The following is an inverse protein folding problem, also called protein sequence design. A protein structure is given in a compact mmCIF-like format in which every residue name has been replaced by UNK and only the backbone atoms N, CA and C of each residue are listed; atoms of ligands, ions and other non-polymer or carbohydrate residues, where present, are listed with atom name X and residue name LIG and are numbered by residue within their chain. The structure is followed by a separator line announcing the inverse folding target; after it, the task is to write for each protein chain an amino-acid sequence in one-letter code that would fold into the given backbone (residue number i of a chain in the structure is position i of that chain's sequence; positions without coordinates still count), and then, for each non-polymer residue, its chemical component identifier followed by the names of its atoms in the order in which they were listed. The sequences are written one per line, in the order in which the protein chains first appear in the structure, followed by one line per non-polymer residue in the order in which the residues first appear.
data_IF_499454688516
#
_entry.id   IF_499454688516
#
_cell.length_a   1.000
_cell.length_b   1.000
_cell.length_c   1.000
_cell.angle_alpha   90.00
_cell.angle_beta   90.00
_cell.angle_gamma   90.00
#
_symmetry.space_group_name_H-M   'P 1'
#
loop_
_entity.id
_entity.type
_entity.pdbx_description
1 polymer ?
#
# COMPACT_ATOMS: atom_id res chain seq x y z
N UNK A 1 -18.72 -7.18 9.66
CA UNK A 1 -18.05 -7.26 8.16
C UNK A 1 -16.88 -5.74 7.72
N UNK A 2 -15.64 -6.09 7.40
CA UNK A 2 -14.77 -4.99 7.40
C UNK A 2 -14.81 -4.86 6.10
N UNK A 3 -14.57 -3.54 5.99
CA UNK A 3 -14.22 -2.78 4.63
C UNK A 3 -12.75 -2.68 4.53
N UNK A 4 -11.34 -2.78 3.83
CA UNK A 4 -10.61 -2.10 4.68
C UNK A 4 -10.46 -1.52 3.08
N UNK A 5 -9.99 0.11 2.88
CA UNK A 5 -9.07 0.65 2.23
C UNK A 5 -8.55 2.35 2.67
N UNK A 6 -7.40 2.20 3.02
CA UNK A 6 -6.46 3.14 4.43
C UNK A 6 -7.00 4.04 5.20
N UNK A 7 -6.15 2.89 6.15
CA UNK A 7 -5.91 3.38 7.79
C UNK A 7 -7.30 3.37 8.51
N UNK A 8 -8.19 3.32 8.45
CA UNK A 8 -9.57 2.98 9.01
C UNK A 8 -10.56 2.33 8.60
N UNK A 9 -10.53 1.35 10.04
CA UNK A 9 -11.30 0.46 10.34
C UNK A 9 -12.47 0.95 11.51
N UNK A 10 -13.51 0.81 10.32
CA UNK A 10 -14.99 0.79 10.98
C UNK A 10 -15.59 0.02 11.60
N UNK A 11 -15.86 -0.74 12.55
CA UNK A 11 -16.51 -1.80 13.14
C UNK A 11 -17.66 -0.89 13.92
N UNK A 12 -18.94 -1.57 13.77
CA UNK A 12 -20.25 -1.18 14.42
C UNK A 12 -20.64 -1.99 15.02
N UNK A 13 -21.06 -1.57 16.34
CA UNK A 13 -21.69 -2.12 17.84
C UNK A 13 -22.75 -1.42 17.93
N UNK A 14 -23.64 -1.71 18.27
CA UNK A 14 -24.73 -0.41 18.50
C UNK A 14 -24.98 0.68 18.28
N UNK A 15 -25.02 1.96 19.09
CA UNK A 15 -25.20 3.06 18.68
C UNK A 15 -23.69 3.87 19.37
N UNK A 16 -22.72 3.18 18.77
CA UNK A 16 -21.69 3.47 18.53
C UNK A 16 -20.70 3.24 16.86
N UNK A 17 -20.04 4.42 16.58
CA UNK A 17 -18.94 3.73 15.75
C UNK A 17 -17.59 3.89 16.07
N UNK A 18 -16.90 2.78 15.71
CA UNK A 18 -15.09 2.92 16.22
C UNK A 18 -14.41 3.42 14.98
N UNK A 19 -13.60 4.25 14.81
CA UNK A 19 -12.66 4.66 14.03
C UNK A 19 -11.84 4.48 14.43
N UNK A 20 -11.02 3.52 14.37
CA UNK A 20 -9.83 2.83 15.43
C UNK A 20 -8.71 3.36 14.08
N UNK A 21 -7.95 4.16 15.23
CA UNK A 21 -6.67 4.47 14.91
C UNK A 21 -6.04 3.38 16.41
N UNK A 22 -4.42 3.30 16.30
CA UNK A 22 -3.73 1.76 17.06
C UNK A 22 -4.40 2.27 18.31
N UNK A 23 -5.18 3.00 19.16
CA UNK A 23 -4.90 3.26 20.64
C UNK A 23 -7.16 2.83 21.36
N UNK A 24 -7.86 2.30 20.65
CA UNK A 24 -9.02 2.09 21.39
C UNK A 24 -10.05 3.49 22.35
N UNK A 25 -10.48 4.14 21.69
CA UNK A 25 -11.55 4.90 22.46
C UNK A 25 -12.42 5.59 21.85
N UNK A 26 -13.77 5.51 22.61
CA UNK A 26 -15.32 6.04 22.42
C UNK A 26 -15.64 6.86 22.00
N UNK A 27 -16.47 7.85 20.97
CA UNK A 27 -16.84 9.00 21.00
C UNK A 27 -18.41 9.12 20.53
N UNK A 28 -18.95 10.12 21.31
CA UNK A 28 -20.15 10.61 20.81
C UNK A 28 -20.63 11.37 19.78
N UNK A 29 -21.54 12.17 19.43
CA UNK A 29 -22.33 12.86 18.57
C UNK A 29 -21.57 14.17 18.99
N UNK A 30 -21.31 15.08 19.90
CA UNK A 30 -20.56 16.04 19.99
C UNK A 30 -18.95 16.13 19.99
N UNK A 31 -18.60 14.45 19.58
CA UNK A 31 -17.00 14.14 19.42
C UNK A 31 -16.64 14.01 18.03
N UNK A 32 -17.91 14.33 17.02
CA UNK A 32 -17.41 14.39 15.48
C UNK A 32 -16.54 15.76 15.30
N UNK A 33 -15.38 15.50 15.29
CA UNK A 33 -14.71 16.62 14.60
C UNK A 33 -14.65 16.99 13.46
N UNK A 34 -14.74 18.26 13.13
CA UNK A 34 -14.27 18.80 11.72
C UNK A 34 -14.97 18.24 10.24
N UNK A 35 -14.50 17.33 9.35
CA UNK A 35 -15.11 17.22 8.25
C UNK A 35 -16.26 16.33 8.23
N UNK A 36 -16.36 15.56 9.26
CA UNK A 36 -17.49 14.68 9.10
C UNK A 36 -19.02 15.07 9.64
N UNK A 37 -18.77 16.01 10.41
CA UNK A 37 -19.92 16.74 10.85
C UNK A 37 -20.71 17.64 9.36
N UNK A 38 -19.74 18.12 8.72
CA UNK A 38 -20.16 19.02 7.56
C UNK A 38 -20.74 18.02 6.44
N UNK A 39 -20.32 16.70 6.25
CA UNK A 39 -20.47 15.19 5.52
C UNK A 39 -21.72 14.90 6.60
N UNK A 40 -22.21 14.69 7.45
CA UNK A 40 -23.58 14.37 7.96
C UNK A 40 -24.51 15.41 7.58
N UNK A 41 -24.13 16.78 8.40
CA UNK A 41 -25.59 17.92 7.68
C UNK A 41 -25.39 17.82 6.15
N UNK A 42 -24.87 17.67 5.24
CA UNK A 42 -25.19 17.89 3.67
C UNK A 42 -25.89 16.13 3.41
N UNK A 43 -25.60 15.17 4.12
CA UNK A 43 -26.30 13.73 3.81
C UNK A 43 -27.76 14.56 4.45
N UNK A 44 -28.30 14.67 5.49
CA UNK A 44 -29.68 14.94 5.90
C UNK A 44 -30.24 16.17 5.68
N UNK A 45 -29.57 17.40 4.80
CA UNK A 45 -30.39 18.48 4.43
C UNK A 45 -31.68 17.69 2.90
N UNK A 46 -32.89 18.96 3.67
CA UNK A 46 -33.07 19.94 4.45
C UNK A 46 -32.94 20.03 5.64
N UNK A 47 -33.50 19.07 6.22
CA UNK A 47 -33.55 18.51 7.86
C UNK A 47 -31.78 18.46 8.19
N UNK A 48 -32.43 19.37 9.61
CA UNK A 48 -31.33 19.78 10.68
C UNK A 48 -30.97 18.59 11.06
N UNK A 49 -29.30 17.80 11.28
CA UNK A 49 -28.83 16.98 11.75
C UNK A 49 -29.55 16.58 12.98
N UNK A 50 -30.19 17.22 13.93
CA UNK A 50 -30.53 17.11 15.35
C UNK A 50 -31.95 16.55 15.36
N UNK A 51 -32.42 16.63 13.79
CA UNK A 51 -33.98 16.67 13.76
C UNK A 51 -34.03 14.94 13.47
N UNK A 52 -32.84 14.80 12.72
CA UNK A 52 -33.25 12.54 12.31
C UNK A 52 -32.45 11.97 13.64
N UNK A 53 -32.94 10.64 13.96
CA UNK A 53 -32.38 9.74 14.30
C UNK A 53 -31.12 9.24 14.11
N UNK A 54 -30.54 8.96 15.30
CA UNK A 54 -28.82 8.44 14.89
C UNK A 54 -28.76 7.40 13.92
N UNK A 55 -29.51 6.76 14.05
CA UNK A 55 -29.37 5.22 13.17
C UNK A 55 -29.36 5.80 11.37
N UNK A 56 -30.09 6.55 11.50
CA UNK A 56 -30.40 6.80 10.03
C UNK A 56 -29.29 8.10 9.53
N UNK A 57 -28.56 8.76 10.18
CA UNK A 57 -27.90 9.54 10.33
C UNK A 57 -26.15 8.68 10.26
N UNK A 58 -26.23 7.76 11.00
CA UNK A 58 -25.10 6.41 10.92
C UNK A 58 -25.53 5.66 9.65
N UNK A 59 -26.33 5.30 9.13
CA UNK A 59 -26.61 4.49 8.24
C UNK A 59 -25.98 5.54 6.80
N UNK A 60 -26.77 6.92 6.52
CA UNK A 60 -26.38 7.86 5.82
C UNK A 60 -24.49 7.74 5.40
N UNK A 61 -24.55 8.02 6.70
CA UNK A 61 -22.84 7.94 6.74
C UNK A 61 -22.26 6.82 5.90
N UNK A 62 -22.32 5.91 6.79
CA UNK A 62 -22.09 4.42 6.66
C UNK A 62 -22.32 4.53 4.86
N UNK A 63 -23.19 4.70 4.27
CA UNK A 63 -23.61 4.14 2.87
C UNK A 63 -22.94 5.81 2.43
N UNK A 64 -21.94 6.29 2.65
CA UNK A 64 -21.27 7.34 1.92
C UNK A 64 -20.08 6.66 2.28
N UNK A 65 -19.37 6.57 3.36
CA UNK A 65 -18.12 5.99 3.27
C UNK A 65 -18.06 4.86 2.43
N UNK A 66 -18.62 4.02 2.65
CA UNK A 66 -19.06 2.50 1.85
C UNK A 66 -19.68 2.37 0.52
N UNK A 67 -19.31 3.74 -0.22
CA UNK A 67 -19.36 3.69 -1.43
C UNK A 67 -18.30 2.98 -2.30
N UNK A 68 -18.35 2.37 -3.03
CA UNK A 68 -17.29 1.44 -3.53
C UNK A 68 -16.83 2.29 -4.65
N UNK A 69 -15.59 2.74 -4.30
CA UNK A 69 -14.62 3.44 -5.29
C UNK A 69 -15.17 3.12 -6.64
N UNK A 70 -15.94 4.34 -7.44
CA UNK A 70 -15.49 3.93 -8.73
C UNK A 70 -14.73 3.86 -9.36
N UNK A 71 -15.36 3.25 -10.72
CA UNK A 71 -14.21 2.00 -11.71
C UNK A 71 -12.57 2.65 -11.88
N UNK A 72 -13.01 3.83 -12.11
CA UNK A 72 -11.93 5.00 -12.79
C UNK A 72 -11.17 5.67 -10.92
N UNK A 73 -11.21 5.84 -10.12
CA UNK A 73 -11.01 5.71 -8.96
C UNK A 73 -9.90 4.42 -8.23
N UNK A 74 -10.62 3.26 -8.47
CA UNK A 74 -9.95 2.01 -8.58
C UNK A 74 -8.81 1.80 -9.42
N UNK A 75 -9.22 2.15 -10.77
CA UNK A 75 -7.86 1.89 -11.75
C UNK A 75 -6.35 2.54 -11.24
N UNK A 76 -6.91 4.63 -11.38
CA UNK A 76 -6.23 5.13 -10.68
C UNK A 76 -5.41 4.85 -9.54
N UNK A 77 -5.91 4.43 -8.37
CA UNK A 77 -5.31 3.75 -7.08
C UNK A 77 -4.49 2.59 -7.95
N UNK A 78 -4.66 1.86 -8.22
CA UNK A 78 -3.89 0.66 -8.83
C UNK A 78 -2.70 0.88 -9.80
N UNK A 79 -2.87 1.84 -10.73
CA UNK A 79 -2.00 1.97 -11.83
C UNK A 79 -0.89 2.85 -11.06
N UNK A 80 -1.51 3.89 -9.63
CA UNK A 80 -0.11 4.67 -9.33
C UNK A 80 0.40 3.70 -7.66
N UNK A 81 0.29 2.50 -7.68
CA UNK A 81 1.12 1.66 -7.01
C UNK A 81 2.31 0.88 -7.36
N UNK A 82 3.29 1.53 -7.34
CA UNK A 82 4.69 1.36 -7.29
C UNK A 82 5.30 0.51 -5.94
N UNK A 83 6.09 0.07 -6.42
CA UNK A 83 6.67 -1.19 -4.80
C UNK A 83 7.54 -0.10 -4.27
N UNK A 84 7.05 -0.50 -2.73
CA UNK A 84 8.21 1.02 -2.26
C UNK A 84 9.54 0.48 -1.62
N UNK A 85 10.19 1.54 -1.19
CA UNK A 85 11.32 1.28 -0.77
C UNK A 85 11.56 -0.06 0.44
N UNK A 86 12.29 -1.00 -0.10
CA UNK A 86 12.17 -2.34 0.88
C UNK A 86 11.00 -3.28 0.85
N UNK A 87 10.47 -2.98 0.28
CA UNK A 87 9.17 -3.79 -0.24
C UNK A 87 9.77 -4.87 -1.04
N UNK A 88 9.42 -6.50 -0.61
CA UNK A 88 9.72 -7.17 -0.86
C UNK A 88 8.87 -7.46 -2.59
N UNK A 89 9.25 -8.57 -3.72
CA UNK A 89 8.91 -8.35 -4.51
C UNK A 89 7.13 -9.12 -4.25
N UNK A 90 6.67 -10.07 -3.58
CA UNK A 90 5.69 -11.40 -3.01
C UNK A 90 4.64 -9.80 -2.58
N UNK A 91 5.01 -9.34 -1.42
CA UNK A 91 4.14 -8.40 -1.23
C UNK A 91 3.77 -6.99 -1.60
N UNK A 92 4.31 -6.68 -2.43
CA UNK A 92 4.16 -5.94 -3.52
C UNK A 92 2.82 -6.46 -4.57
N UNK A 93 2.91 -7.69 -5.05
CA UNK A 93 2.32 -8.68 -5.73
C UNK A 93 0.82 -8.33 -5.27
N UNK A 94 1.02 -8.82 -3.47
CA UNK A 94 -0.20 -8.97 -2.87
C UNK A 94 -1.01 -7.42 -2.83
N UNK A 95 0.02 -6.43 -2.60
CA UNK A 95 -0.97 -5.26 -2.41
C UNK A 95 -1.21 -4.84 -3.98
N UNK A 96 -1.20 -5.00 -5.11
CA UNK A 96 -1.70 -4.87 -6.07
C UNK A 96 -3.06 -6.08 -6.77
N UNK A 97 -2.65 -7.01 -6.19
CA UNK A 97 -4.26 -7.73 -6.28
C UNK A 97 -5.06 -7.76 -5.40
N UNK A 98 -4.83 -6.80 -4.27
CA UNK A 98 -6.18 -6.23 -3.27
C UNK A 98 -6.39 -4.82 -3.91
N UNK A 99 -5.42 -3.87 -4.38
CA UNK A 99 -5.94 -2.27 -5.20
C UNK A 99 -6.97 -2.85 -6.28
N UNK A 100 -6.85 -4.54 -7.21
CA UNK A 100 -7.15 -4.28 -8.09
C UNK A 100 -8.83 -4.95 -7.77
N UNK A 101 -8.97 -5.40 -6.32
CA UNK A 101 -10.71 -5.88 -6.17
C UNK A 101 -11.41 -4.92 -7.00
N UNK A 102 -11.62 -3.53 -6.91
CA UNK A 102 -12.59 -2.92 -7.25
C UNK A 102 -12.21 -2.41 -8.75
N UNK A 103 -11.26 -2.81 -9.13
CA UNK A 103 -10.85 -2.68 -10.74
C UNK A 103 -11.93 -2.70 -11.86
N UNK A 104 -12.53 -4.10 -11.60
CA UNK A 104 -13.61 -4.59 -12.75
C UNK A 104 -12.66 -4.51 -13.94
N UNK A 105 -11.57 -5.13 -13.70
CA UNK A 105 -10.41 -5.14 -15.45
C UNK A 105 -11.34 -6.77 -15.98
N UNK A 106 -11.05 -6.58 -17.14
CA UNK A 106 -11.60 -7.42 -18.16
C UNK A 106 -10.48 -8.61 -18.38
N UNK A 107 -9.39 -7.99 -18.13
CA UNK A 107 -7.94 -9.27 -18.16
C UNK A 107 -7.14 -8.39 -16.93
N UNK A 108 -7.19 -8.98 -15.59
CA UNK A 108 -6.99 -8.87 -14.40
C UNK A 108 -5.51 -9.64 -14.64
N UNK A 109 -4.93 -10.45 -15.31
CA UNK A 109 -3.68 -10.57 -15.34
C UNK A 109 -2.53 -10.33 -16.13
N UNK A 110 -3.24 -9.46 -17.36
CA UNK A 110 -2.78 -9.09 -18.22
C UNK A 110 -2.39 -7.57 -17.58
N UNK A 111 -3.57 -6.68 -17.01
CA UNK A 111 -3.39 -5.39 -15.58
C UNK A 111 -2.14 -5.52 -14.87
N UNK A 112 -2.03 -6.60 -14.08
CA UNK A 112 -1.08 -7.11 -12.84
C UNK A 112 0.22 -7.10 -13.61
N UNK A 113 0.39 -7.96 -14.80
CA UNK A 113 1.34 -7.93 -15.18
C UNK A 113 2.06 -6.66 -15.86
N UNK A 114 1.54 -5.93 -16.48
CA UNK A 114 1.58 -4.26 -16.80
C UNK A 114 2.02 -3.64 -16.30
N UNK A 115 1.34 -3.85 -14.87
CA UNK A 115 1.82 -3.03 -13.67
C UNK A 115 2.54 -3.55 -12.99
N UNK A 116 3.17 -4.84 -12.32
CA UNK A 116 4.37 -5.04 -12.10
C UNK A 116 5.35 -4.39 -12.73
N UNK A 117 5.62 -4.55 -14.39
CA UNK A 117 6.59 -4.37 -15.12
C UNK A 117 7.02 -2.39 -14.83
N UNK A 118 5.77 -1.71 -14.75
CA UNK A 118 5.71 -0.54 -14.52
C UNK A 118 6.13 0.18 -13.45
N UNK A 119 5.80 -0.64 -12.07
CA UNK A 119 6.00 0.03 -11.06
C UNK A 119 6.94 -1.05 -10.07
N UNK A 120 7.70 -2.12 -10.47
CA UNK A 120 9.27 -2.66 -9.84
C UNK A 120 9.83 -1.54 -9.73
N UNK A 121 10.43 -1.36 -8.40
CA UNK A 121 11.57 -0.30 -8.10
C UNK A 121 13.06 -0.41 -8.58
N UNK A 122 13.07 -1.99 -8.94
CA UNK A 122 14.59 -2.67 -9.08
C UNK A 122 14.57 -1.89 -11.09
N UNK A 123 15.30 -0.82 -11.23
CA UNK A 123 14.91 -1.02 -12.83
C UNK A 123 16.16 -1.27 -13.27
N UNK A 124 16.98 -2.49 -13.41
CA UNK A 124 17.52 -3.60 -14.22
C UNK A 124 16.37 -4.50 -14.23
N UNK A 125 16.06 -4.83 -13.26
CA UNK A 125 14.59 -5.67 -13.66
C UNK A 125 12.99 -5.24 -14.46
N UNK A 126 13.07 -4.14 -14.23
CA UNK A 126 11.97 -3.68 -15.45
C UNK A 126 12.71 -3.19 -16.63
N UNK A 127 14.00 -3.45 -16.81
CA UNK A 127 14.22 -3.13 -18.24
C UNK A 127 14.61 -4.78 -18.87
N UNK A 128 14.82 -5.24 -17.88
CA UNK A 128 14.97 -7.29 -18.29
C UNK A 128 13.57 -7.46 -18.70
N UNK A 129 12.69 -7.01 -18.21
CA UNK A 129 10.99 -7.56 -18.07
C UNK A 129 10.82 -6.93 -19.52
N UNK A 130 10.72 -5.07 -19.71
CA UNK A 130 10.55 -5.11 -21.11
C UNK A 130 10.97 -5.31 -22.81
N UNK A 131 12.25 -6.27 -22.09
CA UNK A 131 12.85 -6.73 -23.20
C UNK A 131 12.08 -7.99 -23.46
N UNK A 132 11.22 -8.85 -22.79
CA UNK A 132 10.52 -9.85 -23.32
C UNK A 132 9.37 -9.91 -24.27
N UNK A 133 9.24 -10.64 -25.26
CA UNK A 133 8.02 -10.31 -26.43
C UNK A 133 6.67 -11.06 -25.81
N UNK A 134 7.16 -12.38 -24.90
CA UNK A 134 6.21 -13.20 -24.74
C UNK A 134 6.30 -13.28 -22.88
N UNK A 135 5.97 -11.83 -22.56
CA UNK A 135 5.84 -11.64 -21.33
C UNK A 135 4.51 -12.25 -20.63
N UNK A 136 4.42 -13.09 -20.05
CA UNK A 136 3.21 -13.48 -19.24
C UNK A 136 3.10 -12.96 -17.25
N UNK A 137 2.02 -12.66 -16.73
CA UNK A 137 2.08 -12.54 -15.50
C UNK A 137 2.94 -13.26 -14.38
N UNK A 138 2.65 -14.58 -14.68
CA UNK A 138 3.47 -15.63 -14.06
C UNK A 138 5.07 -15.68 -14.18
N UNK A 139 5.40 -15.00 -15.50
CA UNK A 139 6.58 -15.32 -15.57
C UNK A 139 7.51 -13.95 -15.00
N UNK A 140 6.76 -12.79 -15.06
CA UNK A 140 6.72 -11.66 -14.52
C UNK A 140 7.17 -12.07 -13.12
N UNK A 141 6.38 -12.41 -12.28
CA UNK A 141 6.36 -12.68 -10.89
C UNK A 141 7.62 -13.45 -10.33
N UNK A 142 7.76 -14.74 -11.27
CA UNK A 142 9.01 -15.87 -10.79
C UNK A 142 10.34 -15.17 -11.25
N UNK A 143 10.75 -14.04 -12.79
CA UNK A 143 11.90 -13.47 -12.72
C UNK A 143 12.14 -12.14 -11.51
N UNK A 144 11.16 -11.75 -11.23
CA UNK A 144 11.18 -10.48 -10.06
C UNK A 144 11.44 -11.29 -9.02
N UNK A 145 10.67 -12.56 -8.14
CA UNK A 145 11.60 -13.23 -7.53
C UNK A 145 13.04 -13.71 -7.31
N UNK A 146 13.16 -14.19 -8.74
CA UNK A 146 14.87 -14.33 -8.97
C UNK A 146 15.92 -13.00 -8.88
N UNK A 147 15.38 -12.15 -9.48
CA UNK A 147 16.30 -10.72 -9.24
C UNK A 147 16.23 -10.62 -7.66
N UNK A 148 15.60 -10.95 -7.04
CA UNK A 148 15.15 -10.44 -5.36
C UNK A 148 16.23 -11.58 -5.04
N UNK A 149 16.49 -12.76 -5.19
CA UNK A 149 17.53 -13.84 -4.90
C UNK A 149 18.52 -13.67 -4.82
N UNK A 150 19.12 -13.17 -6.21
CA UNK A 150 20.36 -12.42 -6.58
C UNK A 150 20.51 -11.55 -5.95
N UNK A 151 20.03 -10.46 -5.48
CA UNK A 151 20.48 -9.51 -4.77
C UNK A 151 20.53 -9.86 -3.49
N UNK A 152 19.91 -10.79 -2.68
CA UNK A 152 20.39 -10.83 -1.55
C UNK A 152 21.84 -12.16 -1.23
N UNK A 153 21.69 -12.94 -2.44
CA UNK A 153 22.63 -13.66 -2.80
C UNK A 153 24.56 -12.78 -2.58
N UNK A 154 23.79 -12.15 -3.62
CA UNK A 154 25.36 -10.85 -4.20
C UNK A 154 25.51 -10.01 -2.94
N UNK A 155 24.35 -9.44 -1.73
CA UNK A 155 25.08 -8.97 -0.61
C UNK A 155 25.29 -9.51 0.56
N UNK A 156 25.10 -10.93 0.79
CA UNK A 156 25.90 -11.49 1.95
C UNK A 156 27.32 -12.24 0.95
N UNK A 157 27.55 -12.01 -0.08
CA UNK A 157 28.68 -12.56 -0.61
C UNK A 157 29.67 -11.31 -0.58
N UNK A 158 29.04 -9.87 -0.82
CA UNK A 158 29.62 -9.02 -0.38
C UNK A 158 29.77 -8.19 1.11
N UNK A 159 29.14 -8.71 1.89
CA UNK A 159 29.90 -8.83 3.50
C UNK A 159 31.16 -9.52 3.80
N UNK A 160 30.64 -11.42 3.23
CA UNK A 160 31.92 -12.12 3.38
C UNK A 160 32.75 -11.85 2.90
N UNK A 161 32.93 -10.66 2.13
CA UNK A 161 34.35 -10.45 1.24
C UNK A 161 34.50 -9.42 1.35
N UNK A 162 34.30 -8.82 2.98
CA UNK A 162 35.15 -7.62 3.71
C UNK A 162 35.77 -8.12 4.77
N UNK A 163 36.70 -8.82 5.15
CA UNK A 163 37.64 -8.81 6.09
C UNK A 163 38.79 -7.77 5.99
N UNK A 164 39.19 -7.33 7.01
CA UNK A 164 40.50 -6.40 7.28
C UNK A 164 41.14 -5.75 6.29
N UNK A 165 40.67 -4.25 6.47
CA UNK A 165 41.31 -3.41 6.36
C UNK A 165 41.19 -2.70 6.95
N UNK A 166 41.73 -1.95 8.34
CA UNK A 166 42.24 -1.09 9.28
C UNK A 166 42.84 -0.65 10.03
N UNK A 167 43.90 -1.88 9.94
CA UNK A 167 44.78 -1.82 11.05
C UNK A 167 46.18 -1.86 10.67
N UNK A 168 46.55 -1.16 8.96
CA UNK A 168 47.93 -0.91 9.05
C UNK A 168 48.52 0.60 9.47
N UNK A 169 48.79 0.92 10.71
CA UNK A 169 49.18 1.90 11.34
C UNK A 169 50.60 1.88 10.43
N UNK A 170 51.40 2.98 9.67
CA UNK A 170 52.12 3.38 8.96
C UNK A 170 53.05 3.44 10.24
N UNK A 171 54.15 2.36 10.35
CA UNK A 171 55.79 2.44 11.04
C UNK A 171 56.47 3.25 10.56
N UNK A 172 56.74 4.44 11.93
CA UNK A 172 57.31 5.59 11.01
C UNK A 172 58.95 4.94 11.77
N UNK A 173 59.43 4.99 9.99
CA UNK A 173 61.19 4.61 10.32
C UNK A 173 61.25 5.73 10.70
N UNK A 174 62.14 5.98 12.30
CA UNK A 174 63.26 7.27 12.30
C UNK A 174 64.46 6.72 12.02
N UNK A 175 65.19 7.67 11.10
CA UNK A 175 66.45 7.07 10.83
C UNK A 175 67.75 7.24 12.09
N UNK A 176 68.51 6.17 11.81
CA UNK A 176 69.47 6.03 12.72
C UNK A 176 70.54 7.04 12.09
N UNK A 177 70.72 8.57 13.00
CA UNK A 177 72.35 9.11 12.57
C UNK A 177 72.59 9.39 14.34
#
# INVERSE_FOLDING_TARGET
MSVVERDVQVDLYGNSILVSDNLGSEFKIGDLCGPDVRTAQALVAPLAVQAEPWDTIQEKLRNYYAQKPSKIAAHHAFYHRNQAEGESNNNYTTALRQAAMHCEFRDLDDALMDQIVCGVQDIRLQRHLLAKPDLTLQKAIEEAAASEAVELSAQETHKASRPYLKDYVVGHVTPLV
#
